data_IF_642122803152
#
_entry.id   IF_642122803152
#
_cell.length_a   1.000
_cell.length_b   1.000
_cell.length_c   1.000
_cell.angle_alpha   90.00
_cell.angle_beta   90.00
_cell.angle_gamma   90.00
#
_symmetry.space_group_name_H-M   'P 1'
#
loop_
_entity.id
_entity.type
_entity.pdbx_description
1 polymer ?
#
# COMPACT_ATOMS: atom_id res chain seq x y z
N UNK A 1 8.73 -20.09 8.78
CA UNK A 1 7.99 -19.39 7.80
C UNK A 1 9.00 -19.04 6.65
N UNK A 2 8.01 -18.48 5.70
CA UNK A 2 8.50 -18.40 4.25
C UNK A 2 8.72 -17.13 3.62
N UNK A 3 9.90 -16.96 2.76
CA UNK A 3 10.57 -15.65 2.40
C UNK A 3 11.12 -15.80 1.30
N UNK A 4 11.80 -14.93 0.41
CA UNK A 4 12.11 -14.41 -0.54
C UNK A 4 14.04 -14.77 -0.28
N UNK A 5 14.35 -14.83 0.76
CA UNK A 5 15.79 -15.38 1.13
C UNK A 5 15.96 -16.62 1.39
N UNK A 6 14.96 -17.71 1.38
CA UNK A 6 15.55 -19.10 1.80
C UNK A 6 15.78 -19.59 0.06
N UNK A 7 17.23 -20.48 -0.01
CA UNK A 7 17.16 -21.26 -0.93
C UNK A 7 16.15 -22.06 -1.10
N UNK A 8 16.14 -22.87 -2.36
CA UNK A 8 15.29 -23.71 -3.21
C UNK A 8 15.27 -25.03 -2.42
N UNK A 9 16.20 -25.53 -1.54
CA UNK A 9 16.44 -26.71 -0.59
C UNK A 9 15.70 -25.89 0.53
N UNK A 10 15.59 -25.15 1.37
CA UNK A 10 15.11 -24.90 2.34
C UNK A 10 13.54 -24.49 2.03
N UNK A 11 13.99 -23.96 1.23
CA UNK A 11 11.84 -23.61 0.87
C UNK A 11 11.33 -25.05 0.72
N UNK A 12 11.75 -26.40 0.14
CA UNK A 12 11.11 -27.02 -0.26
C UNK A 12 11.45 -27.96 1.27
N UNK A 13 12.37 -27.68 1.85
CA UNK A 13 12.27 -28.30 3.59
C UNK A 13 10.95 -27.45 4.13
N UNK A 14 11.12 -26.64 3.90
CA UNK A 14 9.90 -25.74 5.14
C UNK A 14 8.70 -26.30 4.43
N UNK A 15 8.49 -26.31 3.31
CA UNK A 15 7.18 -26.70 2.60
C UNK A 15 6.76 -27.99 3.24
N UNK A 16 8.22 -29.20 2.82
CA UNK A 16 7.28 -30.87 3.27
C UNK A 16 7.30 -30.69 4.92
N UNK A 17 7.82 -29.43 6.06
CA UNK A 17 7.76 -29.69 6.92
C UNK A 17 5.95 -28.80 7.04
N UNK A 18 5.45 -27.83 6.97
CA UNK A 18 4.03 -27.50 6.76
C UNK A 18 3.45 -28.32 6.71
N UNK A 19 3.75 -29.62 5.73
CA UNK A 19 2.32 -30.97 5.40
C UNK A 19 2.64 -31.96 6.04
N UNK A 20 3.92 -31.98 6.86
CA UNK A 20 3.98 -33.78 7.61
C UNK A 20 3.98 -33.17 8.69
N UNK A 21 4.53 -32.11 9.14
CA UNK A 21 4.75 -31.85 11.05
C UNK A 21 3.39 -30.69 11.64
N UNK A 22 1.95 -30.59 10.46
CA UNK A 22 1.65 -29.47 11.08
C UNK A 22 1.52 -28.48 11.98
N UNK A 23 2.09 -27.59 10.84
CA UNK A 23 2.05 -26.10 11.19
C UNK A 23 1.06 -25.26 11.58
N UNK A 24 0.74 -25.09 12.54
CA UNK A 24 -0.73 -24.65 12.80
C UNK A 24 -0.60 -23.25 11.76
N UNK A 25 0.45 -22.46 11.48
CA UNK A 25 0.46 -20.70 10.81
C UNK A 25 1.80 -20.91 10.44
N UNK A 26 0.93 -20.45 9.04
CA UNK A 26 1.88 -20.21 8.24
C UNK A 26 2.27 -18.45 7.82
N UNK A 27 3.41 -17.78 7.56
CA UNK A 27 3.52 -16.27 7.63
C UNK A 27 4.75 -16.67 6.56
N UNK A 28 4.25 -15.40 5.35
CA UNK A 28 5.35 -15.34 3.90
C UNK A 28 4.86 -14.19 3.05
N UNK A 29 5.13 -14.29 2.15
CA UNK A 29 4.64 -12.92 1.20
C UNK A 29 3.76 -14.00 0.48
N UNK A 30 3.45 -13.23 -0.34
CA UNK A 30 2.28 -14.07 -1.43
C UNK A 30 2.51 -15.04 -1.96
N UNK A 31 3.24 -15.97 -2.39
CA UNK A 31 3.87 -17.16 -2.32
C UNK A 31 3.47 -18.36 -1.30
N UNK A 32 3.42 -17.70 0.25
CA UNK A 32 3.40 -18.27 1.22
C UNK A 32 1.46 -18.82 0.84
N UNK A 33 0.51 -18.30 0.19
CA UNK A 33 -0.64 -19.15 0.10
C UNK A 33 -0.88 -19.92 -0.80
N UNK A 34 -0.04 -20.98 -1.42
CA UNK A 34 0.31 -22.42 -1.84
C UNK A 34 1.33 -23.03 -0.87
N UNK A 35 1.92 -22.21 0.45
CA UNK A 35 1.97 -23.77 1.33
C UNK A 35 1.00 -24.39 1.72
N UNK A 36 1.23 -26.09 1.99
CA UNK A 36 0.08 -27.21 2.04
C UNK A 36 -0.45 -26.81 3.19
N UNK A 37 -1.41 -26.78 3.70
CA UNK A 37 -2.20 -26.66 4.78
C UNK A 37 -3.34 -27.85 4.86
N UNK A 38 -3.40 -28.97 5.37
CA UNK A 38 -4.21 -29.61 5.29
C UNK A 38 -5.74 -29.45 6.18
N UNK A 39 -5.51 -28.71 7.09
CA UNK A 39 -6.88 -28.17 7.70
C UNK A 39 -6.70 -26.86 7.22
N UNK A 40 -6.62 -25.91 6.27
CA UNK A 40 -7.13 -24.79 6.12
C UNK A 40 -8.17 -24.16 6.76
N UNK A 41 -8.18 -23.49 7.70
CA UNK A 41 -9.51 -22.55 8.18
C UNK A 41 -9.39 -21.52 8.31
N UNK A 42 -8.45 -20.12 7.96
CA UNK A 42 -8.01 -18.93 7.78
C UNK A 42 -7.01 -18.48 7.16
N UNK A 43 -7.03 -17.23 6.45
CA UNK A 43 -6.34 -16.50 5.88
C UNK A 43 -6.36 -15.60 5.80
N UNK A 44 -5.50 -14.58 6.24
CA UNK A 44 -5.22 -13.19 6.93
C UNK A 44 -4.02 -12.82 5.77
N UNK A 45 -4.98 -11.66 4.86
CA UNK A 45 -4.16 -10.72 4.27
C UNK A 45 -4.08 -9.45 4.81
N UNK A 46 -2.67 -9.03 4.96
CA UNK A 46 -2.42 -7.81 5.20
C UNK A 46 -2.04 -6.52 4.79
N UNK A 47 -2.47 -5.17 4.81
CA UNK A 47 -2.55 -4.71 3.60
C UNK A 47 -2.48 -4.74 2.27
N UNK A 48 -3.64 -5.15 2.24
CA UNK A 48 -4.57 -5.96 1.25
C UNK A 48 -4.88 -4.89 -0.30
N UNK A 49 -4.58 -3.92 -0.27
CA UNK A 49 -4.30 -2.62 -1.49
C UNK A 49 -2.95 -2.87 -1.94
N UNK A 50 -1.98 -3.19 -1.22
CA UNK A 50 -0.27 -3.37 -1.95
C UNK A 50 -0.09 -3.96 -3.06
N UNK A 51 0.56 -3.09 -4.25
CA UNK A 51 0.48 -3.87 -5.11
C UNK A 51 1.05 -4.39 -5.44
N UNK A 52 2.07 -5.01 -4.77
CA UNK A 52 3.16 -6.03 -4.47
C UNK A 52 2.81 -7.51 -4.37
N UNK A 53 1.39 -7.56 -3.95
CA UNK A 53 0.22 -8.94 -4.09
C UNK A 53 -0.10 -9.42 -5.48
N UNK A 54 -0.02 -7.87 -6.40
CA UNK A 54 0.07 -8.90 -8.15
C UNK A 54 1.50 -9.55 -8.78
N UNK A 55 1.17 -10.64 -9.21
CA UNK A 55 2.43 -11.00 -9.60
C UNK A 55 2.41 -11.03 -11.52
N UNK A 56 3.55 -10.26 -11.54
CA UNK A 56 3.51 -9.52 -12.73
C UNK A 56 5.68 -9.79 -13.50
N UNK A 57 5.97 -10.43 -12.93
CA UNK A 57 7.80 -10.70 -13.20
C UNK A 57 7.86 -12.12 -13.91
N UNK A 58 7.00 -12.92 -13.25
CA UNK A 58 6.91 -14.43 -13.32
C UNK A 58 5.68 -15.40 -14.10
N UNK A 59 5.45 -15.78 -14.58
CA UNK A 59 4.24 -16.33 -15.24
C UNK A 59 3.90 -17.97 -13.79
N UNK A 60 2.75 -18.14 -13.40
CA UNK A 60 1.84 -17.88 -13.33
C UNK A 60 1.61 -16.33 -13.38
N UNK A 61 0.74 -15.30 -13.78
CA UNK A 61 0.09 -14.00 -12.85
C UNK A 61 -1.03 -14.10 -12.38
N UNK A 62 -0.84 -14.27 -11.03
CA UNK A 62 -1.65 -14.24 -9.85
C UNK A 62 -1.66 -13.03 -9.30
N UNK A 63 -2.94 -12.30 -8.89
CA UNK A 63 -3.31 -11.45 -7.81
C UNK A 63 -3.52 -12.29 -6.44
N UNK A 64 -2.81 -12.61 -5.42
CA UNK A 64 -2.46 -13.38 -4.13
C UNK A 64 -3.84 -12.86 -3.61
N UNK A 65 -4.47 -11.62 -3.58
CA UNK A 65 -5.92 -11.60 -2.84
C UNK A 65 -7.04 -12.27 -3.89
N UNK A 66 -7.10 -12.59 -5.31
CA UNK A 66 -8.38 -13.36 -5.76
C UNK A 66 -7.54 -14.77 -5.97
N UNK A 67 -6.17 -15.46 -5.71
CA UNK A 67 -6.46 -16.36 -5.57
C UNK A 67 -6.18 -17.15 -4.11
N UNK A 68 -6.25 -15.96 -2.87
CA UNK A 68 -6.85 -16.81 -1.87
C UNK A 68 -8.13 -16.70 -1.63
N UNK A 69 -9.39 -15.90 -2.03
CA UNK A 69 -10.44 -15.77 -1.99
C UNK A 69 -11.09 -17.28 -3.08
N UNK A 70 -10.15 -17.50 -4.22
CA UNK A 70 -10.53 -18.70 -4.87
C UNK A 70 -10.12 -19.75 -3.97
N UNK A 71 -9.11 -20.01 -3.07
CA UNK A 71 -8.91 -21.11 -1.96
C UNK A 71 -9.51 -21.79 -0.90
N UNK A 72 -10.08 -20.10 -0.38
CA UNK A 72 -10.89 -20.00 0.61
C UNK A 72 -12.08 -20.65 0.00
N UNK A 73 -12.39 -20.26 -0.85
CA UNK A 73 -13.52 -21.24 -1.84
C UNK A 73 -13.94 -23.04 -1.63
N UNK A 74 -12.59 -22.91 -1.95
CA UNK A 74 -12.45 -24.23 -2.59
C UNK A 74 -11.94 -25.43 -1.16
N UNK A 75 -11.99 -24.58 0.07
CA UNK A 75 -11.50 -25.25 1.38
C UNK A 75 -12.47 -24.79 2.27
N UNK A 76 -13.33 -24.03 2.31
CA UNK A 76 -14.16 -23.61 3.12
C UNK A 76 -13.45 -22.45 4.15
N UNK A 77 -12.23 -22.83 3.74
CA UNK A 77 -11.32 -21.13 4.87
C UNK A 77 -11.93 -19.83 4.82
N UNK A 78 -12.47 -19.21 5.89
CA UNK A 78 -12.24 -17.85 5.98
C UNK A 78 -11.39 -17.22 5.35
N UNK A 79 -11.48 -15.83 4.93
CA UNK A 79 -10.25 -14.75 4.36
C UNK A 79 -11.02 -13.69 4.51
N UNK A 80 -9.75 -12.96 5.47
CA UNK A 80 -10.06 -11.39 6.24
C UNK A 80 -8.86 -10.54 5.43
N UNK A 81 -9.25 -9.56 5.02
CA UNK A 81 -8.56 -9.03 4.46
C UNK A 81 -8.90 -7.39 5.08
N UNK A 82 -7.02 -7.29 6.18
CA UNK A 82 -7.09 -6.12 6.45
C UNK A 82 -6.58 -4.53 5.91
N UNK A 83 -6.60 -3.75 6.08
CA UNK A 83 -6.22 -2.11 5.64
C UNK A 83 -6.58 -1.29 6.13
N UNK A 84 -5.63 -0.31 6.43
CA UNK A 84 -6.03 0.90 6.79
C UNK A 84 -6.77 1.99 5.62
N UNK A 85 -6.12 1.59 4.38
CA UNK A 85 -6.63 2.34 3.03
C UNK A 85 -7.09 0.93 2.10
N UNK A 86 -8.02 0.63 2.17
CA UNK A 86 -8.57 -0.49 1.40
C UNK A 86 -8.75 -0.15 -0.09
N UNK A 87 -8.41 -1.18 -0.81
CA UNK A 87 -8.61 -1.21 -2.16
C UNK A 87 -9.79 -0.83 -3.14
N UNK A 88 -10.40 -0.10 -3.77
CA UNK A 88 -11.88 0.65 -3.78
C UNK A 88 -12.91 -0.55 -4.44
N UNK A 89 -11.95 -1.43 -5.04
CA UNK A 89 -12.86 -2.56 -5.16
C UNK A 89 -13.49 -3.46 -4.09
N UNK A 90 -12.50 -3.83 -3.35
CA UNK A 90 -12.60 -4.33 -1.94
C UNK A 90 -13.46 -3.39 -0.79
N UNK A 91 -13.69 -2.10 -0.94
CA UNK A 91 -14.24 -1.33 -0.41
C UNK A 91 -15.80 -1.36 -0.85
N UNK A 92 -16.17 -1.31 -1.93
CA UNK A 92 -16.99 -1.27 -2.50
C UNK A 92 -18.04 -2.35 -2.52
N UNK A 93 -17.20 -3.87 -2.69
CA UNK A 93 -17.69 -5.06 -2.53
C UNK A 93 -18.08 -5.17 -0.57
N UNK A 94 -17.23 -4.40 0.42
CA UNK A 94 -17.54 -4.56 1.47
C UNK A 94 -19.06 -3.29 1.79
N UNK A 95 -19.18 -2.80 0.52
CA UNK A 95 -20.19 -1.36 1.19
C UNK A 95 -21.50 -2.06 0.70
N UNK A 96 -21.82 -2.76 -0.84
CA UNK A 96 -22.50 -3.85 -1.44
C UNK A 96 -23.12 -5.07 -0.41
N UNK A 97 -22.44 -5.62 0.85
CA UNK A 97 -22.50 -6.36 1.79
C UNK A 97 -22.06 -7.78 0.63
N UNK A 98 -21.54 -7.80 -0.05
CA UNK A 98 -20.79 -8.81 -1.32
C UNK A 98 -20.14 -9.49 0.37
N UNK A 99 -18.42 -8.28 0.48
CA UNK A 99 -18.26 -8.90 1.76
C UNK A 99 -18.49 -7.76 3.11
N UNK A 100 -18.21 -9.05 4.21
CA UNK A 100 -18.32 -8.22 5.32
C UNK A 100 -17.81 -7.22 5.61
N UNK A 101 -17.79 -6.14 5.94
CA UNK A 101 -16.93 -4.97 6.24
C UNK A 101 -16.90 -4.88 7.92
N UNK A 102 -15.98 -4.83 8.18
CA UNK A 102 -15.61 -4.70 9.97
C UNK A 102 -14.52 -3.43 10.21
N UNK A 103 -15.32 -2.64 10.56
CA UNK A 103 -14.41 -1.27 10.72
C UNK A 103 -14.09 -0.96 12.56
N UNK A 104 -12.47 -0.87 12.68
CA UNK A 104 -12.36 -0.40 13.62
C UNK A 104 -12.21 1.28 13.31
N UNK A 105 -13.09 1.83 14.25
CA UNK A 105 -13.39 3.12 14.37
C UNK A 105 -11.83 4.28 15.33
N UNK A 106 -11.79 3.31 16.14
CA UNK A 106 -10.54 3.64 17.39
C UNK A 106 -9.25 3.22 16.87
N UNK A 107 -8.37 3.99 16.80
CA UNK A 107 -7.10 3.23 16.96
C UNK A 107 -6.35 2.86 18.46
N UNK A 108 -6.68 1.74 17.86
CA UNK A 108 -5.75 0.64 18.95
C UNK A 108 -4.56 1.10 19.32
N UNK A 109 -4.12 1.85 20.28
CA UNK A 109 -2.65 2.13 20.61
C UNK A 109 -2.31 1.40 22.46
N UNK A 110 -1.29 0.99 22.36
CA UNK A 110 -1.10 0.11 23.45
C UNK A 110 -0.87 1.76 24.75
N UNK A 111 -1.04 2.82 24.78
CA UNK A 111 -0.79 3.66 25.82
C UNK A 111 -2.57 4.73 25.26
N UNK A 112 -3.37 4.21 25.09
CA UNK A 112 -4.87 4.59 24.70
C UNK A 112 -5.20 5.35 23.40
N UNK A 113 -5.80 6.37 23.10
CA UNK A 113 -6.36 7.18 22.36
C UNK A 113 -4.57 8.46 21.98
N UNK A 114 -4.31 7.94 20.77
CA UNK A 114 -3.25 9.01 20.07
C UNK A 114 -3.84 10.18 19.29
N UNK A 115 -3.56 10.92 19.38
CA UNK A 115 -3.94 12.53 18.40
C UNK A 115 -3.35 11.81 17.26
N UNK A 116 -3.85 12.72 15.98
CA UNK A 116 -3.35 12.36 14.34
C UNK A 116 -2.01 13.54 14.75
N UNK A 117 -0.84 13.64 14.15
CA UNK A 117 0.00 14.62 13.82
C UNK A 117 -0.60 16.20 13.07
N UNK A 118 -0.29 16.89 12.95
CA UNK A 118 -0.54 18.30 13.19
C UNK A 118 -0.34 18.47 11.24
N UNK A 119 -1.46 18.62 10.42
CA UNK A 119 -0.99 18.72 8.70
C UNK A 119 -1.41 19.88 8.77
N UNK A 120 -0.50 20.47 8.10
CA UNK A 120 -0.48 21.78 7.08
C UNK A 120 -0.68 21.72 5.67
N UNK A 121 -1.71 22.17 5.09
CA UNK A 121 -1.69 22.31 3.47
C UNK A 121 -1.46 23.76 2.99
N UNK A 122 -0.52 23.65 2.13
CA UNK A 122 0.40 25.19 1.59
C UNK A 122 -0.05 25.17 0.12
N UNK A 123 -0.93 26.25 -0.49
CA UNK A 123 -0.75 26.68 -1.62
C UNK A 123 0.58 27.37 -2.35
N UNK A 124 1.00 26.44 -3.26
CA UNK A 124 2.44 27.03 -3.78
C UNK A 124 1.95 27.84 -4.93
N UNK A 125 1.20 28.37 -5.33
CA UNK A 125 0.60 29.21 -6.00
C UNK A 125 0.28 30.82 -5.01
N UNK A 126 0.44 30.60 -4.35
CA UNK A 126 0.59 31.66 -3.06
C UNK A 126 1.94 31.97 -2.70
N UNK A 127 2.80 30.96 -2.46
CA UNK A 127 4.35 31.31 -2.28
C UNK A 127 4.41 31.99 -4.03
N UNK A 128 3.83 31.22 -5.37
CA UNK A 128 4.53 32.05 -6.34
C UNK A 128 4.03 33.55 -6.14
N UNK A 129 3.21 34.06 -6.46
CA UNK A 129 2.59 35.49 -6.22
C UNK A 129 3.11 36.35 -5.07
N UNK A 130 3.65 35.47 -4.06
CA UNK A 130 4.71 36.35 -3.21
C UNK A 130 6.24 36.07 -2.99
N UNK A 131 6.43 35.87 -4.65
CA UNK A 131 7.65 35.71 -4.59
C UNK A 131 8.61 34.55 -5.01
N UNK A 132 8.37 33.59 -4.09
CA UNK A 132 8.99 32.59 -3.38
C UNK A 132 8.55 31.28 -5.20
N UNK A 133 9.95 31.30 -5.93
CA UNK A 133 10.12 30.76 -7.14
C UNK A 133 10.94 29.18 -6.60
N UNK A 134 10.60 29.11 -5.48
CA UNK A 134 11.47 27.84 -4.73
C UNK A 134 10.66 26.62 -5.19
N UNK A 135 11.02 25.06 -4.82
CA UNK A 135 10.32 23.90 -5.54
C UNK A 135 9.66 23.67 -3.52
N UNK A 136 10.07 24.53 -2.18
CA UNK A 136 9.46 24.54 -0.93
C UNK A 136 8.78 25.56 -0.73
N UNK A 137 7.42 24.98 -0.16
CA UNK A 137 7.59 26.37 0.44
C UNK A 137 8.22 26.85 1.97
N UNK A 138 7.71 28.68 1.91
CA UNK A 138 8.87 29.02 3.49
C UNK A 138 8.33 28.01 4.76
N UNK A 139 7.43 27.52 4.38
CA UNK A 139 6.94 26.88 6.07
C UNK A 139 7.61 25.46 6.24
N UNK A 140 7.77 24.71 5.10
CA UNK A 140 8.64 23.29 4.63
C UNK A 140 9.47 23.62 4.63
N UNK A 141 10.30 24.56 4.14
CA UNK A 141 11.61 24.85 4.36
C UNK A 141 11.69 25.05 5.92
N UNK A 142 11.73 26.17 6.66
CA UNK A 142 11.56 26.06 7.82
C UNK A 142 11.41 25.05 9.09
N UNK A 143 10.45 23.90 8.59
CA UNK A 143 10.01 23.06 9.09
C UNK A 143 11.51 21.87 9.04
N UNK A 144 12.11 21.89 7.95
CA UNK A 144 12.83 21.25 7.52
C UNK A 144 14.25 21.60 8.01
N UNK A 145 14.92 22.98 8.16
CA UNK A 145 15.67 22.93 8.41
C UNK A 145 16.04 23.36 10.34
N UNK A 146 14.36 23.00 10.57
CA UNK A 146 14.17 22.82 12.35
C UNK A 146 14.85 21.49 12.69
N UNK A 147 14.03 20.53 11.93
CA UNK A 147 14.50 19.25 11.92
C UNK A 147 16.01 18.87 11.70
N UNK A 148 16.43 18.98 11.05
CA UNK A 148 17.58 18.83 11.00
C UNK A 148 18.65 19.72 12.05
N UNK A 149 18.16 20.61 12.18
CA UNK A 149 19.23 21.11 13.15
C UNK A 149 19.29 20.61 15.00
N UNK A 150 17.56 19.75 15.09
CA UNK A 150 17.87 18.85 16.09
C UNK A 150 18.21 17.36 15.89
N UNK A 151 18.80 17.39 14.79
CA UNK A 151 19.43 15.77 14.59
C UNK A 151 18.36 14.87 14.41
N UNK A 152 16.97 15.12 13.75
CA UNK A 152 15.91 14.54 13.43
C UNK A 152 15.70 14.24 12.23
N UNK A 153 15.01 13.62 11.88
CA UNK A 153 15.49 13.21 9.95
C UNK A 153 13.90 12.97 9.32
N UNK A 154 14.14 13.82 8.39
CA UNK A 154 13.18 14.26 7.31
C UNK A 154 12.71 13.31 6.54
N UNK A 155 11.82 13.09 6.15
CA UNK A 155 11.21 11.87 4.82
C UNK A 155 10.24 12.78 3.83
N UNK A 156 10.77 13.24 2.92
CA UNK A 156 10.22 13.86 1.52
C UNK A 156 9.81 12.87 0.51
N UNK A 157 7.83 12.61 0.20
CA UNK A 157 7.66 11.93 -0.80
C UNK A 157 7.68 12.52 -2.02
N UNK A 158 7.94 11.91 -3.18
CA UNK A 158 8.02 12.38 -4.35
C UNK A 158 6.82 11.32 -5.48
N UNK A 159 6.56 12.22 -6.65
CA UNK A 159 6.04 10.96 -7.48
C UNK A 159 6.84 10.09 -7.92
N UNK A 160 6.69 8.76 -8.18
CA UNK A 160 7.79 8.03 -8.82
C UNK A 160 8.08 8.59 -9.95
N UNK A 161 9.64 8.29 -10.87
CA UNK A 161 9.87 8.91 -11.90
C UNK A 161 8.79 8.13 -13.12
N UNK A 162 8.70 9.15 -14.42
CA UNK A 162 8.08 8.83 -14.87
C UNK A 162 6.26 8.57 -14.86
N UNK A 163 5.75 8.68 -13.50
CA UNK A 163 4.33 8.07 -13.57
C UNK A 163 3.01 9.26 -13.34
N UNK A 164 3.25 10.74 -13.55
CA UNK A 164 2.93 12.01 -13.46
C UNK A 164 3.73 13.14 -14.11
N UNK A 165 4.02 12.90 -15.43
CA UNK A 165 4.51 14.28 -16.05
C UNK A 165 2.95 15.09 -16.25
N UNK A 166 2.87 16.29 -15.98
CA UNK A 166 2.09 17.53 -16.73
C UNK A 166 2.98 19.05 -17.13
N UNK A 167 2.64 19.11 -18.18
CA UNK A 167 3.08 21.02 -18.31
C UNK A 167 2.72 21.56 -17.58
N UNK A 168 2.98 22.67 -16.30
CA UNK A 168 2.61 23.26 -15.51
C UNK A 168 3.37 24.68 -16.20
N UNK A 169 2.48 26.01 -16.66
CA UNK A 169 2.77 27.13 -16.54
C UNK A 169 3.57 27.65 -15.36
N UNK A 170 5.03 28.08 -14.92
CA UNK A 170 5.98 28.40 -14.00
C UNK A 170 5.66 30.01 -13.44
N UNK A 171 5.11 30.59 -14.70
CA UNK A 171 4.41 31.92 -14.14
C UNK A 171 3.19 32.43 -13.62
N UNK A 172 2.25 31.40 -14.26
CA UNK A 172 0.54 31.39 -13.68
C UNK A 172 -0.20 30.25 -12.77
N UNK A 173 0.84 29.53 -13.28
CA UNK A 173 0.27 27.60 -12.76
C UNK A 173 -0.73 26.78 -13.62
N UNK A 174 -1.25 27.61 -14.47
CA UNK A 174 -2.43 26.88 -15.86
C UNK A 174 -1.39 25.42 -16.08
N UNK A 175 -2.04 24.53 -15.98
CA UNK A 175 -2.15 22.76 -16.56
C UNK A 175 -2.39 23.35 -18.01
N UNK A 176 -1.25 22.79 -18.46
CA UNK A 176 -1.87 21.91 -20.63
C UNK A 176 -2.93 20.80 -20.38
N UNK A 177 -3.99 20.81 -20.75
CA UNK A 177 -4.94 20.30 -21.75
C UNK A 177 -5.29 19.93 -23.00
N UNK A 178 -5.53 18.48 -22.63
CA UNK A 178 -5.79 18.05 -24.17
C UNK A 178 -7.06 18.39 -24.93
N UNK A 179 -6.89 19.25 -25.46
CA UNK A 179 -8.57 19.95 -26.05
C UNK A 179 -9.57 18.36 -26.83
N UNK A 180 -9.40 17.23 -27.12
CA UNK A 180 -9.95 16.09 -27.16
C UNK A 180 -10.43 15.28 -25.91
N UNK A 181 -10.04 14.81 -24.58
CA UNK A 181 -10.42 14.48 -23.42
C UNK A 181 -10.06 15.08 -22.55
N UNK A 182 -9.61 16.01 -22.08
CA UNK A 182 -9.65 16.78 -20.97
C UNK A 182 -8.36 16.37 -20.01
N UNK A 183 -7.68 15.33 -20.55
CA UNK A 183 -7.00 14.66 -19.74
C UNK A 183 -5.26 16.12 -19.57
N UNK A 184 -4.52 15.83 -18.91
CA UNK A 184 -2.76 16.86 -18.58
C UNK A 184 -2.69 16.07 -20.09
N UNK A 185 -1.87 17.18 -20.75
CA UNK A 185 -0.92 16.76 -21.94
C UNK A 185 0.92 16.37 -20.66
N UNK A 186 1.32 14.96 -21.12
CA UNK A 186 2.68 14.54 -20.70
C UNK A 186 3.11 14.91 -21.60
N UNK A 187 4.74 14.81 -21.05
CA UNK A 187 5.81 14.98 -21.84
C UNK A 187 7.12 13.84 -21.30
#
# INVERSE_FOLDING_TARGET
>A
MIHSGLSLGEQFDEWYRIKESGCDVVIGPRSALFAPQPDLGLIVIDEEHEWTYKQSDKSPRYHAREAAIKLAELSGAVVILGSATPDVETFYLGQQGTYQLVELKERVTPRGPSPLPEVEVVDLRDELKAGNRSLFSRSLFRAMAQALAHREQVILFLNRRGTATLVQCRDCGSVMGCQRCSASLTY
#
